data_IF_641289683081
#
_entry.id   IF_641289683081
#
_cell.length_a   1.000
_cell.length_b   1.000
_cell.length_c   1.000
_cell.angle_alpha   90.00
_cell.angle_beta   90.00
_cell.angle_gamma   90.00
#
_symmetry.space_group_name_H-M   'P 1'
#
loop_
_entity.id
_entity.type
_entity.pdbx_description
1 polymer ?
#
# COMPACT_ATOMS: atom_id res chain seq x y z
N UNK A 1 17.02 15.21 -6.34
CA UNK A 1 17.82 15.13 -7.71
C UNK A 1 16.71 14.64 -9.06
N UNK A 2 15.97 13.61 -8.33
CA UNK A 2 14.57 13.08 -9.79
C UNK A 2 13.59 14.02 -10.18
N UNK A 3 13.29 15.23 -9.00
CA UNK A 3 12.39 15.86 -9.61
C UNK A 3 13.02 17.15 -9.78
N UNK A 4 14.09 17.65 -10.12
CA UNK A 4 14.87 18.80 -10.56
C UNK A 4 15.28 18.07 -11.90
N UNK A 5 15.67 16.66 -12.09
CA UNK A 5 15.67 15.95 -13.60
C UNK A 5 14.48 15.81 -14.33
N UNK A 6 13.55 15.50 -13.71
CA UNK A 6 12.10 15.89 -14.19
C UNK A 6 11.41 17.20 -15.07
N UNK A 7 12.12 18.36 -14.52
CA UNK A 7 11.75 19.97 -14.85
C UNK A 7 12.90 20.21 -15.66
N UNK A 8 14.38 19.83 -15.65
CA UNK A 8 14.89 19.93 -17.08
C UNK A 8 14.13 19.46 -18.25
N UNK A 9 14.27 20.42 -19.27
CA UNK A 9 13.41 20.09 -20.21
C UNK A 9 14.94 20.48 -21.54
N UNK A 10 14.96 19.24 -22.35
CA UNK A 10 16.51 19.37 -23.37
C UNK A 10 15.50 20.08 -24.82
N UNK A 11 15.69 21.03 -25.15
CA UNK A 11 15.22 21.40 -26.29
C UNK A 11 15.90 20.56 -27.88
N UNK A 12 14.88 20.31 -28.56
CA UNK A 12 15.00 20.04 -29.55
C UNK A 12 15.17 20.85 -30.63
N UNK A 13 16.41 20.73 -30.92
CA UNK A 13 16.66 21.74 -32.32
C UNK A 13 16.44 21.04 -33.79
N UNK A 14 15.67 21.83 -34.08
CA UNK A 14 15.25 20.81 -35.62
C UNK A 14 13.80 21.45 -36.12
N UNK A 15 13.99 21.43 -37.81
CA UNK A 15 12.46 21.90 -38.29
C UNK A 15 11.94 20.37 -38.16
N UNK A 16 10.93 20.25 -37.83
CA UNK A 16 9.70 19.47 -37.48
C UNK A 16 9.27 18.93 -38.45
N UNK A 17 9.24 19.19 -39.55
CA UNK A 17 8.27 19.13 -40.98
C UNK A 17 8.96 18.49 -42.24
N UNK A 18 10.10 17.08 -41.51
CA UNK A 18 10.15 15.88 -42.16
C UNK A 18 9.72 15.04 -41.59
N UNK A 19 9.22 13.80 -42.23
CA UNK A 19 9.29 12.39 -41.66
C UNK A 19 7.90 12.72 -41.29
N UNK A 20 7.65 11.84 -40.01
CA UNK A 20 6.46 11.17 -39.40
C UNK A 20 6.30 12.11 -38.43
N UNK A 21 5.33 13.06 -38.21
CA UNK A 21 4.96 14.19 -37.17
C UNK A 21 4.46 12.96 -36.15
N UNK A 22 4.61 13.11 -34.27
CA UNK A 22 4.06 12.69 -33.62
C UNK A 22 3.92 13.62 -32.83
N UNK A 23 2.18 14.22 -32.30
CA UNK A 23 2.19 15.82 -31.76
C UNK A 23 0.72 15.29 -30.66
N UNK A 24 0.85 16.10 -30.19
CA UNK A 24 -0.87 15.77 -29.43
C UNK A 24 -2.13 16.33 -29.73
N UNK A 25 -3.10 16.54 -30.02
CA UNK A 25 -4.30 16.98 -30.78
C UNK A 25 -4.23 18.62 -30.47
N UNK A 26 -3.76 19.42 -29.65
CA UNK A 26 -3.36 20.31 -29.56
C UNK A 26 -2.76 21.18 -30.52
N UNK A 27 -1.53 20.30 -30.66
CA UNK A 27 -0.33 20.71 -31.33
C UNK A 27 -0.93 20.93 -32.88
N UNK A 28 -1.64 19.83 -33.34
CA UNK A 28 -2.23 20.26 -34.73
C UNK A 28 -3.04 20.93 -35.18
N UNK A 29 -2.95 21.91 -34.37
CA UNK A 29 -4.05 23.48 -34.64
C UNK A 29 -3.65 24.31 -35.47
N UNK A 30 -4.21 24.44 -36.55
CA UNK A 30 -4.19 25.30 -37.98
C UNK A 30 -2.78 24.29 -39.22
N UNK A 31 -3.23 23.15 -38.82
CA UNK A 31 -1.80 22.21 -39.59
C UNK A 31 -2.90 21.23 -40.12
N UNK A 32 -2.34 21.05 -41.59
CA UNK A 32 -2.99 20.39 -42.32
C UNK A 32 -2.17 18.77 -43.03
N UNK A 33 -2.59 17.74 -42.96
CA UNK A 33 -1.65 16.09 -42.95
C UNK A 33 -2.82 15.45 -44.36
N UNK A 34 -2.27 14.96 -44.94
CA UNK A 34 -2.15 14.01 -46.26
C UNK A 34 -2.98 12.68 -45.21
N UNK A 35 -2.18 12.20 -44.65
CA UNK A 35 -2.34 11.19 -43.77
C UNK A 35 -2.28 11.39 -42.24
N UNK A 36 -3.33 10.77 -41.55
CA UNK A 36 -3.66 11.19 -40.13
C UNK A 36 -3.87 9.93 -39.22
N UNK A 37 -2.82 9.37 -38.26
CA UNK A 37 -2.93 8.49 -37.58
C UNK A 37 -3.38 8.71 -36.22
N UNK A 38 -4.43 8.39 -35.84
CA UNK A 38 -5.37 9.36 -34.34
C UNK A 38 -4.94 7.65 -33.53
N UNK A 39 -4.06 8.05 -32.31
CA UNK A 39 -4.32 6.72 -31.52
C UNK A 39 -5.33 6.88 -30.12
N UNK A 40 -5.44 5.95 -29.83
CA UNK A 40 -6.37 6.20 -28.12
C UNK A 40 -7.38 6.62 -28.44
N UNK A 41 -8.52 6.04 -29.58
CA UNK A 41 -9.64 6.57 -29.92
C UNK A 41 -11.18 6.01 -29.20
N UNK A 42 -10.87 5.69 -27.88
CA UNK A 42 -11.41 5.55 -26.76
C UNK A 42 -12.19 6.54 -26.14
N UNK A 43 -13.82 6.45 -25.83
CA UNK A 43 -14.85 7.34 -25.63
C UNK A 43 -14.26 7.98 -24.41
N UNK A 44 -13.46 7.55 -23.22
CA UNK A 44 -13.11 8.06 -22.40
C UNK A 44 -11.65 8.76 -22.47
N UNK A 45 -11.16 8.41 -23.46
CA UNK A 45 -9.31 9.49 -23.28
C UNK A 45 -9.96 9.82 -24.20
N UNK A 46 -10.39 10.09 -25.53
CA UNK A 46 -11.31 11.10 -26.51
C UNK A 46 -12.18 11.04 -27.21
N UNK A 47 -13.31 12.37 -26.83
CA UNK A 47 -12.99 13.40 -25.82
C UNK A 47 -12.41 13.49 -24.58
N UNK A 48 -12.56 12.01 -23.67
CA UNK A 48 -12.38 12.04 -22.44
C UNK A 48 -13.49 13.04 -21.68
N UNK A 49 -13.24 12.51 -20.29
CA UNK A 49 -14.16 13.17 -19.11
C UNK A 49 -13.18 14.05 -18.60
N UNK A 50 -12.31 14.82 -18.63
CA UNK A 50 -11.54 15.10 -18.09
C UNK A 50 -11.97 16.70 -16.98
N UNK A 51 -12.91 17.26 -17.16
CA UNK A 51 -13.61 18.60 -16.60
C UNK A 51 -14.31 17.68 -15.38
N UNK A 52 -15.13 17.15 -15.48
CA UNK A 52 -15.72 16.69 -14.14
C UNK A 52 -14.84 16.13 -12.58
N UNK A 53 -13.74 16.38 -13.02
CA UNK A 53 -13.03 15.97 -11.55
C UNK A 53 -12.25 17.16 -11.50
N UNK A 54 -12.29 18.24 -12.03
CA UNK A 54 -11.47 19.57 -11.92
C UNK A 54 -11.75 20.43 -11.05
N UNK A 55 -12.92 20.51 -10.75
CA UNK A 55 -13.19 22.02 -10.12
C UNK A 55 -14.59 21.82 -8.82
N UNK A 56 -14.08 22.09 -8.09
CA UNK A 56 -15.44 22.40 -6.81
C UNK A 56 -16.91 22.82 -7.46
N UNK A 57 -16.53 23.70 -8.21
CA UNK A 57 -17.81 24.50 -8.74
C UNK A 57 -18.47 23.89 -9.12
N UNK A 58 -20.01 23.96 -9.11
CA UNK A 58 -21.08 23.34 -9.32
C UNK A 58 -21.67 23.80 -10.75
N UNK A 59 -22.08 22.73 -11.91
CA UNK A 59 -22.72 23.06 -12.75
C UNK A 59 -22.95 24.46 -13.21
N UNK A 60 -24.12 24.54 -12.41
CA UNK A 60 -25.20 25.89 -12.39
C UNK A 60 -24.29 27.25 -12.19
N UNK A 61 -23.31 27.70 -11.42
CA UNK A 61 -22.62 28.61 -11.01
C UNK A 61 -21.86 28.44 -12.11
N UNK A 62 -21.24 27.42 -12.99
CA UNK A 62 -20.08 27.51 -13.91
C UNK A 62 -21.04 28.31 -15.20
N UNK A 63 -22.12 27.11 -15.63
CA UNK A 63 -23.22 28.25 -16.78
C UNK A 63 -23.55 29.45 -16.69
N UNK A 64 -23.81 30.13 -15.28
CA UNK A 64 -24.41 31.21 -15.04
C UNK A 64 -23.47 32.13 -14.83
N UNK A 65 -21.94 32.07 -14.66
CA UNK A 65 -21.11 32.92 -14.70
C UNK A 65 -20.52 33.21 -16.04
N UNK A 66 -20.24 32.30 -17.37
CA UNK A 66 -19.88 31.89 -18.40
C UNK A 66 -18.27 30.94 -17.95
N UNK A 67 -18.39 30.40 -17.14
CA UNK A 67 -17.05 29.79 -16.68
C UNK A 67 -17.31 27.56 -17.62
N UNK A 68 -15.80 27.82 -18.47
CA UNK A 68 -15.83 26.93 -19.36
C UNK A 68 -17.04 25.45 -18.36
N UNK A 69 -18.14 24.50 -19.40
CA UNK A 69 -18.98 23.66 -18.98
C UNK A 69 -18.45 22.41 -19.43
N UNK A 70 -18.67 21.19 -19.17
CA UNK A 70 -18.13 19.86 -20.33
C UNK A 70 -18.81 20.29 -21.69
N UNK A 71 -19.78 20.72 -21.85
CA UNK A 71 -20.23 20.83 -23.67
C UNK A 71 -19.29 22.07 -23.77
N UNK A 72 -18.53 22.91 -23.51
CA UNK A 72 -17.40 23.90 -24.44
C UNK A 72 -16.34 23.21 -24.44
N UNK A 73 -15.76 21.69 -23.66
CA UNK A 73 -14.49 21.03 -23.39
C UNK A 73 -14.90 20.32 -25.04
N UNK A 74 -16.17 19.70 -25.09
CA UNK A 74 -16.42 18.72 -25.93
C UNK A 74 -16.08 18.97 -27.51
N UNK A 75 -16.86 20.62 -27.41
CA UNK A 75 -17.37 21.66 -28.54
C UNK A 75 -15.71 21.75 -29.44
N UNK A 76 -14.77 22.06 -28.30
CA UNK A 76 -13.44 22.25 -28.58
C UNK A 76 -12.89 21.09 -28.99
N UNK A 77 -12.95 19.92 -28.35
CA UNK A 77 -12.09 18.51 -28.96
C UNK A 77 -13.05 17.95 -30.33
N UNK A 78 -14.46 18.44 -30.59
CA UNK A 78 -14.79 18.11 -31.70
C UNK A 78 -14.43 19.28 -32.99
N UNK A 79 -13.88 20.68 -32.64
CA UNK A 79 -13.36 21.37 -33.65
C UNK A 79 -12.38 21.18 -34.07
N UNK A 80 -11.24 20.23 -32.87
CA UNK A 80 -10.08 20.05 -33.05
C UNK A 80 -10.22 18.64 -34.42
N UNK A 81 -10.96 17.68 -33.51
CA UNK A 81 -10.69 16.84 -34.52
C UNK A 81 -11.48 16.57 -36.06
N UNK A 82 -12.45 17.50 -36.04
CA UNK A 82 -12.91 17.58 -37.47
C UNK A 82 -11.62 18.56 -38.16
N UNK A 83 -11.41 19.41 -37.52
CA UNK A 83 -10.67 20.41 -38.05
C UNK A 83 -9.16 19.64 -39.11
N UNK A 84 -8.70 18.76 -37.77
CA UNK A 84 -7.45 17.80 -38.13
C UNK A 84 -7.81 17.02 -39.20
N UNK A 85 -9.11 15.95 -39.39
CA UNK A 85 -9.34 15.40 -40.37
C UNK A 85 -9.72 15.88 -41.69
N UNK A 86 -10.85 17.02 -41.67
CA UNK A 86 -11.42 17.56 -43.05
C UNK A 86 -10.63 17.61 -44.46
N UNK A 87 -9.24 17.80 -43.98
CA UNK A 87 -8.40 17.54 -45.41
C UNK A 87 -7.52 16.57 -45.52
N UNK A 88 -7.48 15.65 -44.28
CA UNK A 88 -7.26 14.52 -45.06
C UNK A 88 -7.06 13.40 -45.64
N UNK A 89 -6.15 13.10 -46.40
CA UNK A 89 -6.91 12.35 -47.48
C UNK A 89 -6.97 10.94 -47.05
N UNK A 90 -6.16 10.31 -46.04
CA UNK A 90 -7.00 9.35 -45.30
C UNK A 90 -6.24 9.33 -43.82
N UNK A 91 -7.48 8.76 -43.04
CA UNK A 91 -7.49 8.85 -41.70
C UNK A 91 -7.27 7.25 -40.77
N UNK A 92 -6.75 6.98 -39.68
CA UNK A 92 -6.79 5.93 -39.11
C UNK A 92 -6.74 6.35 -37.68
N UNK A 93 -8.18 5.54 -37.50
CA UNK A 93 -8.31 5.46 -35.77
C UNK A 93 -8.15 4.52 -34.97
N UNK A 94 -7.27 4.38 -34.29
CA UNK A 94 -6.57 3.34 -33.78
C UNK A 94 -7.60 3.47 -32.14
N UNK A 95 -8.31 2.23 -31.57
CA UNK A 95 -8.92 2.14 -30.45
C UNK A 95 -8.67 0.53 -29.51
N UNK A 96 -8.76 0.44 -28.37
CA UNK A 96 -8.63 -0.64 -27.84
C UNK A 96 -9.88 -0.93 -27.30
N UNK A 97 -10.28 -2.31 -27.91
CA UNK A 97 -11.81 -2.98 -27.51
C UNK A 97 -11.55 -3.88 -26.75
N UNK A 98 -10.56 -3.73 -25.82
CA UNK A 98 -10.50 -4.91 -24.46
C UNK A 98 -10.76 -3.59 -23.19
N UNK A 99 -11.85 -3.85 -22.80
CA UNK A 99 -12.29 -3.09 -21.08
C UNK A 99 -11.68 -3.33 -20.37
N UNK A 100 -11.27 -2.82 -19.36
CA UNK A 100 -9.56 -2.85 -18.11
C UNK A 100 -10.29 -1.96 -16.82
N UNK A 101 -9.38 -1.80 -15.85
CA UNK A 101 -9.56 -1.24 -14.74
C UNK A 101 -9.53 0.53 -15.48
N UNK A 102 -9.51 0.63 -16.46
CA UNK A 102 -9.04 2.23 -16.50
C UNK A 102 -9.56 2.38 -18.05
N UNK A 103 -10.29 1.50 -18.96
CA UNK A 103 -10.49 1.72 -19.79
C UNK A 103 -11.99 1.10 -20.01
N UNK A 104 -13.42 1.70 -20.74
CA UNK A 104 -14.20 0.67 -21.07
C UNK A 104 -14.51 0.17 -22.39
N UNK A 105 -13.50 0.25 -22.99
CA UNK A 105 -13.28 -0.35 -24.60
C UNK A 105 -14.24 0.19 -25.38
N UNK A 106 -14.80 1.21 -25.61
CA UNK A 106 -15.44 1.58 -26.00
C UNK A 106 -14.85 2.55 -27.15
N UNK A 107 -15.20 2.41 -28.45
CA UNK A 107 -14.87 3.50 -29.10
C UNK A 107 -15.34 4.77 -29.18
N UNK A 108 -14.45 5.62 -29.30
CA UNK A 108 -14.54 7.18 -29.43
C UNK A 108 -16.25 8.07 -30.29
N UNK A 109 -17.25 8.52 -29.73
CA UNK A 109 -17.86 8.82 -30.03
C UNK A 109 -17.94 10.04 -31.65
N UNK A 110 -16.53 9.99 -31.87
CA UNK A 110 -16.38 10.87 -33.41
C UNK A 110 -16.10 9.66 -34.14
N UNK A 111 -15.85 8.20 -34.11
CA UNK A 111 -15.71 6.87 -34.68
C UNK A 111 -16.75 6.86 -35.05
N UNK A 112 -17.80 6.75 -34.46
CA UNK A 112 -19.66 6.80 -34.80
C UNK A 112 -20.11 8.18 -35.72
N UNK A 113 -20.00 9.04 -35.12
CA UNK A 113 -20.39 10.02 -36.27
C UNK A 113 -19.80 10.01 -37.25
N UNK A 114 -18.50 9.62 -37.70
CA UNK A 114 -17.89 9.85 -39.09
C UNK A 114 -18.92 8.43 -39.59
N UNK A 115 -19.04 7.12 -39.24
CA UNK A 115 -19.45 6.29 -39.54
C UNK A 115 -20.91 5.75 -39.87
N UNK A 116 -21.86 7.21 -39.61
CA UNK A 116 -22.96 7.34 -39.66
C UNK A 116 -23.89 8.70 -40.57
N UNK A 117 -22.65 9.12 -40.46
CA UNK A 117 -23.52 10.56 -40.75
C UNK A 117 -22.51 11.58 -41.69
N UNK A 118 -21.09 10.45 -41.85
CA UNK A 118 -20.52 11.57 -42.97
C UNK A 118 -20.49 10.79 -44.60
N UNK A 119 -21.37 9.93 -44.45
CA UNK A 119 -21.21 9.33 -45.97
C UNK A 119 -20.11 8.99 -46.56
N UNK A 120 -18.95 8.88 -45.93
CA UNK A 120 -17.60 8.21 -46.24
C UNK A 120 -17.37 6.80 -45.76
N UNK A 121 -16.71 5.78 -46.84
CA UNK A 121 -17.07 4.39 -46.45
C UNK A 121 -15.93 4.12 -45.05
N UNK A 122 -16.14 3.68 -44.23
CA UNK A 122 -15.10 3.65 -43.22
C UNK A 122 -15.16 2.20 -42.93
N UNK A 123 -14.02 1.25 -43.02
CA UNK A 123 -13.72 0.33 -43.01
C UNK A 123 -13.15 -0.13 -41.78
N UNK A 124 -13.49 -1.46 -41.07
CA UNK A 124 -13.30 -1.54 -39.21
C UNK A 124 -12.13 -2.28 -39.69
N UNK A 125 -11.39 -2.87 -39.17
CA UNK A 125 -10.18 -3.97 -38.92
C UNK A 125 -9.75 -4.00 -37.85
N UNK A 126 -9.91 -5.37 -37.58
CA UNK A 126 -9.42 -6.08 -36.12
C UNK A 126 -7.70 -6.35 -36.26
N UNK A 127 -7.38 -5.37 -34.94
CA UNK A 127 -5.66 -5.93 -35.39
C UNK A 127 -5.41 -6.63 -34.16
N UNK A 128 -4.95 -7.82 -34.59
CA UNK A 128 -4.51 -8.67 -33.26
C UNK A 128 -3.29 -8.64 -33.14
N UNK A 129 -2.07 -8.83 -31.96
CA UNK A 129 -0.96 -9.03 -31.80
C UNK A 129 -0.91 -10.27 -31.44
N UNK A 130 -0.76 -11.31 -32.02
CA UNK A 130 0.08 -12.61 -31.35
C UNK A 130 1.16 -12.83 -30.87
N UNK A 131 1.12 -12.31 -29.17
CA UNK A 131 1.90 -12.33 -28.20
C UNK A 131 2.31 -13.51 -28.06
N UNK A 132 3.49 -13.87 -28.81
CA UNK A 132 4.20 -15.38 -28.84
C UNK A 132 4.93 -15.23 -27.56
N UNK A 133 3.96 -15.30 -26.32
CA UNK A 133 5.10 -15.54 -24.94
C UNK A 133 5.36 -17.00 -25.65
N UNK A 134 6.66 -16.48 -25.49
CA UNK A 134 7.50 -17.69 -25.34
C UNK A 134 7.20 -18.05 -23.24
N UNK A 135 6.90 -19.14 -23.39
CA UNK A 135 6.85 -20.01 -22.18
C UNK A 135 8.68 -19.86 -21.41
N UNK A 136 8.40 -18.88 -20.70
CA UNK A 136 9.65 -19.04 -19.70
C UNK A 136 9.80 -19.92 -19.35
N UNK A 137 10.90 -20.45 -19.43
CA UNK A 137 11.17 -21.83 -18.58
C UNK A 137 11.20 -21.42 -16.78
N UNK A 138 10.79 -22.45 -15.89
CA UNK A 138 10.38 -22.05 -14.75
C UNK A 138 11.45 -21.26 -13.97
N UNK A 139 11.79 -20.73 -12.82
CA UNK A 139 12.78 -20.56 -12.28
C UNK A 139 12.90 -21.61 -11.46
N UNK A 140 13.64 -22.20 -11.78
CA UNK A 140 14.41 -23.76 -10.61
C UNK A 140 15.19 -23.10 -9.82
N UNK A 141 15.64 -23.86 -8.52
CA UNK A 141 16.99 -23.69 -7.43
C UNK A 141 16.60 -25.04 -6.97
N UNK A 142 17.89 -25.42 -7.56
CA UNK A 142 18.34 -27.52 -6.87
C UNK A 142 18.56 -27.05 -5.37
N UNK A 143 18.06 -27.59 -4.96
CA UNK A 143 18.36 -27.76 -3.33
C UNK A 143 19.82 -28.82 -3.08
N UNK A 144 20.88 -27.99 -4.14
CA UNK A 144 22.04 -28.54 -3.00
C UNK A 144 22.85 -28.58 -1.72
N UNK A 145 23.83 -29.49 -1.57
CA UNK A 145 24.54 -29.61 -0.41
C UNK A 145 24.52 -28.03 0.72
N UNK A 146 25.10 -26.92 -0.12
CA UNK A 146 25.49 -25.84 0.09
C UNK A 146 24.02 -24.93 0.39
N UNK A 147 22.48 -24.99 -0.68
CA UNK A 147 21.38 -24.46 0.16
C UNK A 147 21.04 -25.32 1.10
N UNK A 148 21.15 -26.95 0.91
CA UNK A 148 20.52 -27.69 2.20
C UNK A 148 21.19 -27.21 3.46
N UNK A 149 22.03 -27.20 3.97
CA UNK A 149 23.09 -26.80 4.48
C UNK A 149 22.77 -24.92 5.48
N UNK A 150 22.56 -23.99 4.42
CA UNK A 150 21.74 -23.09 4.65
C UNK A 150 20.73 -22.62 5.07
N UNK A 151 19.59 -23.86 4.41
CA UNK A 151 18.35 -23.93 5.37
C UNK A 151 18.39 -24.68 6.63
N UNK A 152 18.88 -25.87 6.96
CA UNK A 152 19.39 -26.27 7.92
C UNK A 152 19.78 -25.52 8.93
N UNK A 153 19.99 -24.43 9.09
CA UNK A 153 20.64 -23.23 10.08
C UNK A 153 19.02 -23.01 10.60
N UNK A 154 18.03 -22.93 10.05
CA UNK A 154 16.84 -22.41 10.64
C UNK A 154 15.79 -23.73 11.27
N UNK A 155 16.41 -24.98 11.14
CA UNK A 155 15.78 -26.08 11.57
C UNK A 155 16.88 -26.86 12.41
N UNK A 156 17.99 -26.42 12.84
CA UNK A 156 19.19 -27.38 13.68
C UNK A 156 18.84 -26.31 15.61
N UNK A 157 18.92 -27.32 16.64
CA UNK A 157 18.54 -26.99 17.67
C UNK A 157 19.66 -26.10 18.28
N UNK A 158 21.17 -26.29 17.61
CA UNK A 158 22.28 -25.56 18.21
C UNK A 158 22.46 -24.51 17.27
N UNK A 159 21.63 -23.78 16.34
CA UNK A 159 21.65 -22.95 16.12
C UNK A 159 20.71 -21.72 16.59
N UNK A 160 21.78 -20.64 16.02
CA UNK A 160 21.21 -19.09 16.67
C UNK A 160 20.25 -18.27 15.57
N UNK A 161 19.95 -18.81 14.49
CA UNK A 161 19.11 -18.63 13.20
C UNK A 161 17.74 -18.90 13.48
N UNK A 162 16.62 -17.52 13.82
CA UNK A 162 15.55 -17.42 14.06
C UNK A 162 14.55 -17.33 12.74
N UNK A 163 13.70 -17.54 12.39
CA UNK A 163 12.76 -17.50 11.58
C UNK A 163 11.44 -16.35 11.69
N UNK A 164 11.46 -15.21 11.76
CA UNK A 164 10.58 -13.96 11.88
C UNK A 164 9.54 -14.54 10.79
N UNK A 165 8.45 -14.03 11.82
CA UNK A 165 6.49 -14.62 11.57
C UNK A 165 6.45 -13.90 9.96
N UNK A 166 7.19 -12.45 9.28
CA UNK A 166 7.52 -12.36 8.12
C UNK A 166 8.26 -12.89 7.07
N UNK A 167 9.60 -13.33 7.03
CA UNK A 167 10.39 -14.03 6.90
C UNK A 167 9.28 -16.43 6.25
N UNK A 168 8.72 -16.04 7.22
CA UNK A 168 7.63 -17.70 7.46
C UNK A 168 5.97 -17.03 6.50
N UNK A 169 6.02 -16.05 6.74
CA UNK A 169 4.60 -15.92 5.64
C UNK A 169 5.14 -15.71 4.09
N UNK A 170 6.67 -14.61 4.39
CA UNK A 170 6.92 -15.29 2.69
C UNK A 170 7.19 -16.08 2.57
N UNK A 171 7.64 -17.24 2.82
CA UNK A 171 7.75 -18.39 2.51
C UNK A 171 6.14 -19.18 2.06
N UNK A 172 5.27 -19.18 2.80
CA UNK A 172 3.55 -19.46 2.49
C UNK A 172 3.68 -18.80 1.35
N UNK A 173 3.93 -17.82 0.69
CA UNK A 173 3.46 -17.21 -0.22
C UNK A 173 3.84 -17.76 -1.16
N UNK A 174 5.68 -17.88 -1.45
CA UNK A 174 6.29 -17.75 -2.38
C UNK A 174 7.81 -18.39 -1.58
N UNK A 175 7.63 -20.46 -1.73
CA UNK A 175 8.78 -20.73 -1.69
C UNK A 175 10.60 -19.79 -2.14
N UNK A 176 10.26 -19.78 -3.30
CA UNK A 176 11.15 -19.08 -4.15
C UNK A 176 11.34 -17.75 -3.78
N UNK A 177 10.43 -16.71 -3.43
CA UNK A 177 10.91 -15.41 -3.20
C UNK A 177 11.41 -15.47 -1.67
N UNK A 178 10.99 -16.24 -0.77
CA UNK A 178 11.70 -16.70 0.60
C UNK A 178 13.50 -17.26 0.41
N UNK A 179 13.67 -18.04 -0.63
CA UNK A 179 14.99 -18.87 -1.17
C UNK A 179 15.75 -17.35 -1.15
N UNK A 180 15.37 -16.33 -2.43
CA UNK A 180 16.21 -15.54 -2.21
C UNK A 180 16.77 -14.54 -1.65
N UNK A 181 15.28 -13.60 -0.48
CA UNK A 181 15.27 -13.16 0.40
C UNK A 181 16.12 -13.37 1.96
N UNK A 182 15.64 -15.07 2.40
CA UNK A 182 15.92 -15.09 3.48
C UNK A 182 16.81 -16.05 3.54
N UNK A 183 17.81 -16.78 2.61
CA UNK A 183 18.47 -18.26 2.28
C UNK A 183 19.50 -17.46 1.74
N UNK A 184 19.30 -16.95 0.63
CA UNK A 184 20.25 -16.45 -0.57
C UNK A 184 20.72 -14.44 -0.11
N UNK A 185 19.90 -14.06 0.77
CA UNK A 185 20.18 -12.55 1.43
C UNK A 185 20.06 -11.98 0.53
N UNK A 186 19.57 -11.84 -1.13
CA UNK A 186 19.55 -10.56 -1.94
C UNK A 186 18.47 -9.97 -1.47
N UNK A 187 18.67 -8.57 -1.62
CA UNK A 187 18.53 -7.39 -1.25
C UNK A 187 18.08 -6.23 -2.20
N UNK A 188 17.09 -5.66 -2.51
CA UNK A 188 17.09 -4.95 -4.04
C UNK A 188 17.89 -3.27 -3.37
N UNK A 189 18.83 -2.77 -4.11
CA UNK A 189 19.21 -1.48 -3.62
C UNK A 189 18.23 -0.78 -2.97
N UNK A 190 18.27 0.16 -1.63
CA UNK A 190 17.76 0.94 -1.11
C UNK A 190 17.39 1.91 -1.79
N UNK A 191 16.12 2.48 -2.69
CA UNK A 191 15.51 3.65 -3.36
C UNK A 191 15.67 4.52 -2.56
N UNK A 192 16.05 5.80 -2.86
CA UNK A 192 16.02 7.14 -1.92
C UNK A 192 14.63 7.53 -2.09
N UNK A 193 14.01 7.51 -0.94
CA UNK A 193 12.65 7.92 -1.27
C UNK A 193 12.43 9.58 -1.34
N UNK A 194 11.76 10.75 -1.99
CA UNK A 194 12.02 11.67 -1.76
C UNK A 194 10.99 12.35 -0.90
N UNK A 195 9.78 11.43 -0.90
CA UNK A 195 8.68 11.35 0.16
C UNK A 195 8.40 10.64 1.02
N UNK A 196 7.88 10.60 2.15
CA UNK A 196 7.51 9.56 3.03
C UNK A 196 6.79 8.75 2.30
N UNK A 197 7.16 7.69 2.19
CA UNK A 197 6.04 6.41 1.55
C UNK A 197 5.52 5.28 2.47
N UNK A 198 4.36 4.79 2.38
CA UNK A 198 3.91 3.86 3.04
C UNK A 198 5.01 2.71 4.57
N UNK A 199 5.85 2.12 4.11
CA UNK A 199 6.88 1.73 5.20
C UNK A 199 7.39 2.76 5.78
N UNK A 200 7.90 4.29 5.05
CA UNK A 200 8.42 4.90 6.42
C UNK A 200 7.34 5.74 6.99
N UNK A 201 5.94 5.85 6.64
CA UNK A 201 4.35 6.13 7.65
C UNK A 201 4.46 5.50 8.75
N UNK A 202 4.74 4.08 8.46
CA UNK A 202 4.49 2.91 9.64
C UNK A 202 5.92 3.02 10.60
N UNK A 203 6.72 3.50 10.03
CA UNK A 203 7.83 3.40 10.88
C UNK A 203 8.08 4.94 12.15
N UNK A 204 7.71 5.73 11.39
CA UNK A 204 7.20 7.15 12.02
C UNK A 204 5.77 6.67 13.14
N UNK A 205 4.74 6.66 12.71
CA UNK A 205 3.62 6.01 13.38
C UNK A 205 4.59 5.16 14.87
N UNK A 206 4.43 4.11 14.66
CA UNK A 206 5.23 3.14 15.50
C UNK A 206 6.21 3.87 16.15
N UNK A 207 7.55 4.53 16.18
CA UNK A 207 8.20 5.22 16.58
C UNK A 207 7.71 6.81 17.40
N UNK A 208 6.73 7.24 17.12
CA UNK A 208 5.80 8.05 18.08
C UNK A 208 4.78 7.34 18.79
N UNK A 209 4.18 5.71 18.81
CA UNK A 209 3.93 5.57 19.43
C UNK A 209 4.59 4.90 20.49
N UNK A 210 5.66 4.09 20.54
CA UNK A 210 6.87 4.11 21.49
C UNK A 210 7.23 5.29 22.26
N UNK A 211 7.59 6.36 22.14
CA UNK A 211 7.75 7.42 22.68
C UNK A 211 6.48 7.74 23.56
N UNK A 212 5.57 7.98 23.34
CA UNK A 212 4.39 7.86 24.22
C UNK A 212 3.96 6.90 25.10
N UNK A 213 4.00 5.77 24.66
CA UNK A 213 3.53 4.69 25.92
C UNK A 213 5.02 4.01 26.70
N UNK A 214 6.30 4.64 26.51
CA UNK A 214 7.37 4.49 27.10
C UNK A 214 6.98 5.09 28.53
N UNK A 215 6.12 5.99 28.77
CA UNK A 215 5.97 7.07 30.14
C UNK A 215 4.93 6.37 30.86
N UNK A 216 4.30 5.75 30.22
CA UNK A 216 3.09 4.55 30.95
C UNK A 216 3.83 3.03 31.16
N UNK A 217 4.71 2.56 30.99
CA UNK A 217 5.33 1.61 31.01
C UNK A 217 5.14 0.56 32.91
N UNK A 218 4.66 -0.11 33.19
CA UNK A 218 4.40 -0.27 34.23
C UNK A 218 3.18 0.43 35.53
N UNK A 219 2.52 1.45 34.42
CA UNK A 219 1.46 1.96 35.35
C UNK A 219 0.42 1.04 34.99
N UNK A 220 -0.10 0.87 36.16
CA UNK A 220 -1.88 0.03 36.15
C UNK A 220 -2.68 1.11 35.78
N UNK A 221 -3.87 1.01 35.29
CA UNK A 221 -4.83 1.94 34.89
C UNK A 221 -4.42 2.94 34.37
N UNK A 222 -4.04 3.25 32.94
CA UNK A 222 -3.01 4.59 32.51
C UNK A 222 -3.97 5.51 31.58
N UNK A 223 -5.23 5.32 32.36
CA UNK A 223 -6.26 5.83 31.30
C UNK A 223 -6.35 7.72 31.68
N UNK A 224 -6.19 7.78 32.83
CA UNK A 224 -5.67 9.14 32.96
C UNK A 224 -5.22 9.91 32.89
N UNK A 225 -3.46 9.56 32.74
CA UNK A 225 -2.69 9.79 32.30
C UNK A 225 -2.55 9.38 30.56
N UNK A 226 -3.35 9.02 29.70
CA UNK A 226 -3.57 8.69 28.29
C UNK A 226 -4.55 10.12 27.88
N UNK A 227 -5.89 10.17 29.29
CA UNK A 227 -6.23 11.52 28.73
C UNK A 227 -5.39 13.18 29.11
N UNK A 228 -4.87 12.82 29.85
CA UNK A 228 -3.62 14.03 29.92
C UNK A 228 -2.74 14.45 28.84
N UNK A 229 -2.20 13.25 28.22
CA UNK A 229 -1.42 13.84 26.91
C UNK A 229 -2.44 13.85 26.00
N UNK A 230 -3.27 13.48 25.53
CA UNK A 230 -4.33 14.30 24.46
C UNK A 230 -4.56 15.26 24.76
N UNK A 231 -4.66 15.92 25.80
CA UNK A 231 -5.13 17.44 26.35
C UNK A 231 -3.99 18.71 26.22
N UNK A 232 -2.80 17.58 26.40
CA UNK A 232 -1.63 18.41 25.85
C UNK A 232 -1.02 18.64 24.75
N UNK A 233 0.39 19.14 24.44
CA UNK A 233 1.15 19.51 22.75
C UNK A 233 1.99 18.07 23.24
N UNK A 234 2.06 16.73 23.93
CA UNK A 234 3.18 15.69 23.86
C UNK A 234 2.97 14.90 22.39
N UNK A 235 1.76 14.44 22.45
CA UNK A 235 0.87 13.83 20.85
C UNK A 235 2.23 14.56 19.88
N UNK A 236 1.93 15.55 19.62
CA UNK A 236 2.48 16.30 18.32
C UNK A 236 4.11 16.45 18.43
N UNK A 237 4.58 16.50 19.24
CA UNK A 237 6.14 16.77 20.02
C UNK A 237 6.83 15.52 19.95
N UNK A 238 5.80 14.39 20.26
CA UNK A 238 6.03 12.77 19.92
C UNK A 238 6.31 12.04 18.52
N UNK A 239 5.62 12.96 17.04
CA UNK A 239 5.49 12.68 16.22
C UNK A 239 6.37 13.35 15.75
N UNK A 240 6.85 14.76 15.89
CA UNK A 240 7.97 15.15 15.64
C UNK A 240 9.37 14.60 16.00
N UNK A 241 9.34 14.46 16.89
CA UNK A 241 10.36 13.51 17.34
C UNK A 241 11.00 12.07 16.54
N UNK A 242 9.86 11.52 15.84
CA UNK A 242 9.55 10.06 15.54
C UNK A 242 10.17 10.50 13.87
N UNK A 243 9.26 11.79 13.01
CA UNK A 243 9.63 12.38 12.03
C UNK A 243 11.38 12.67 12.33
N UNK A 244 11.88 13.61 12.91
CA UNK A 244 13.20 14.02 13.19
C UNK A 244 14.03 12.92 13.11
N UNK A 245 13.79 11.62 14.06
CA UNK A 245 15.12 10.95 14.04
C UNK A 245 15.00 9.70 12.58
N UNK A 246 13.20 9.27 12.27
CA UNK A 246 13.39 8.23 11.25
C UNK A 246 13.42 8.58 9.70
N UNK A 247 13.32 10.01 9.64
CA UNK A 247 13.20 10.36 8.08
C UNK A 247 14.16 11.62 7.70
N UNK A 248 14.10 12.46 8.54
CA UNK A 248 15.34 13.54 8.56
C UNK A 248 16.86 12.98 8.88
N UNK A 249 16.77 12.30 9.91
CA UNK A 249 17.93 11.74 10.71
C UNK A 249 18.77 13.37 11.48
N UNK A 250 18.33 13.89 11.40
CA UNK A 250 18.41 14.93 12.75
C UNK A 250 17.31 15.26 13.71
N UNK A 251 17.81 15.51 14.69
CA UNK A 251 17.23 15.20 15.98
C UNK A 251 16.75 17.00 16.10
N UNK A 252 17.60 17.82 15.73
CA UNK A 252 17.82 19.27 16.35
C UNK A 252 16.61 19.74 14.99
N UNK A 253 16.46 18.78 13.87
CA UNK A 253 15.75 19.73 13.15
C UNK A 253 13.88 20.07 13.96
N UNK A 254 13.06 21.24 13.30
CA UNK A 254 12.19 22.07 13.72
C UNK A 254 10.69 21.89 12.60
N UNK A 255 9.75 22.07 12.63
CA UNK A 255 8.72 21.92 12.22
C UNK A 255 8.94 22.94 10.40
N UNK A 256 9.68 24.26 10.90
CA UNK A 256 10.36 25.10 9.67
C UNK A 256 10.95 24.29 8.65
N UNK A 257 11.67 23.45 8.92
CA UNK A 257 12.91 22.76 8.25
C UNK A 257 11.48 21.40 7.10
N UNK A 258 9.82 21.20 7.29
CA UNK A 258 9.25 20.27 7.11
C UNK A 258 8.46 20.80 5.55
N UNK A 259 9.11 20.06 4.46
CA UNK A 259 8.25 20.17 3.40
C UNK A 259 6.68 19.87 3.56
N UNK A 260 5.43 20.65 2.67
CA UNK A 260 4.29 20.41 2.50
C UNK A 260 3.91 19.03 2.89
N UNK A 261 4.32 17.59 2.36
CA UNK A 261 4.17 16.42 2.79
C UNK A 261 4.08 15.79 3.89
N UNK A 262 5.51 16.64 4.57
CA UNK A 262 5.82 16.27 5.95
C UNK A 262 5.07 16.40 7.22
N UNK A 263 4.72 18.03 6.65
CA UNK A 263 3.69 19.01 7.51
C UNK A 263 2.21 17.90 7.76
N UNK A 264 1.52 17.06 6.33
CA UNK A 264 0.70 16.35 6.58
C UNK A 264 0.50 14.55 7.14
N UNK A 265 1.71 14.37 7.05
CA UNK A 265 2.14 13.49 7.94
C UNK A 265 1.68 13.58 8.87
N UNK A 266 2.99 14.57 9.43
CA UNK A 266 2.89 15.02 11.22
C UNK A 266 1.51 14.74 11.28
N UNK A 267 0.91 15.93 10.80
CA UNK A 267 -1.09 16.07 10.90
C UNK A 267 -2.04 14.81 11.01
N UNK A 268 -1.33 13.98 10.23
CA UNK A 268 -1.97 12.78 9.98
C UNK A 268 -1.79 11.52 11.02
N UNK A 269 -0.72 11.81 11.82
CA UNK A 269 -0.52 10.54 12.82
C UNK A 269 -0.31 11.13 14.17
N UNK A 270 -0.24 12.83 14.26
CA UNK A 270 -1.15 12.81 15.50
C UNK A 270 -2.71 12.85 15.67
N UNK A 271 -3.78 13.02 13.97
CA UNK A 271 -4.74 12.82 14.38
C UNK A 271 -5.21 11.70 14.47
N UNK A 272 -4.06 10.15 14.06
CA UNK A 272 -4.74 9.10 14.31
C UNK A 272 -4.36 8.59 15.93
N UNK A 273 -3.32 9.19 16.40
CA UNK A 273 -3.14 9.11 18.09
C UNK A 273 -4.20 9.88 19.09
N UNK A 274 -4.11 10.92 18.51
CA UNK A 274 -5.47 11.61 19.44
C UNK A 274 -6.46 11.44 19.28
N UNK A 275 -7.29 11.02 18.12
CA UNK A 275 -8.31 10.84 17.81
C UNK A 275 -9.10 9.25 17.66
N UNK A 276 -7.94 8.17 17.86
CA UNK A 276 -8.32 6.91 17.61
C UNK A 276 -7.11 6.10 18.72
N UNK A 277 -5.72 6.01 18.78
CA UNK A 277 -5.26 4.99 19.74
C UNK A 277 -5.46 5.22 21.26
N UNK A 278 -5.13 6.72 21.29
CA UNK A 278 -4.85 6.99 22.64
C UNK A 278 -6.33 7.13 23.69
N UNK A 279 -7.22 7.57 22.87
CA UNK A 279 -8.58 7.93 23.36
C UNK A 279 -8.94 6.12 23.97
N UNK A 280 -9.38 5.71 22.43
CA UNK A 280 -9.49 3.98 22.86
C UNK A 280 -8.31 3.47 23.94
N UNK A 281 -7.45 3.09 23.99
CA UNK A 281 -7.02 2.87 25.52
C UNK A 281 -7.45 3.65 26.49
N UNK A 282 -7.50 4.81 26.77
CA UNK A 282 -7.98 5.57 27.65
C UNK A 282 -9.40 5.26 28.01
N UNK A 283 -10.16 4.57 27.28
CA UNK A 283 -11.72 4.18 27.56
C UNK A 283 -11.69 2.95 28.12
N UNK A 284 -10.65 2.04 27.94
CA UNK A 284 -10.66 0.42 28.06
C UNK A 284 -9.26 0.21 28.68
N UNK A 285 -8.86 1.37 30.00
CA UNK A 285 -8.09 1.04 30.95
C UNK A 285 -7.51 -0.06 32.07
N UNK A 286 -8.21 -1.33 31.52
CA UNK A 286 -8.06 -2.38 32.43
C UNK A 286 -6.59 -3.22 32.02
N UNK A 287 -5.59 -2.09 31.75
CA UNK A 287 -4.27 -2.97 31.04
C UNK A 287 -2.80 -2.13 32.12
N UNK A 288 -2.26 -2.99 31.93
CA UNK A 288 -0.70 -2.04 32.29
C UNK A 288 -0.24 -2.37 31.06
N UNK A 289 1.41 -1.18 30.42
CA UNK A 289 1.83 -1.87 29.33
C UNK A 289 3.16 -2.42 30.18
N UNK A 290 3.79 -4.35 29.95
CA UNK A 290 4.69 -4.70 30.36
C UNK A 290 5.88 -4.39 28.98
N UNK A 291 5.97 -4.25 27.93
CA UNK A 291 7.35 -4.03 27.05
C UNK A 291 6.74 -3.58 25.52
N UNK A 292 7.34 -2.44 24.90
CA UNK A 292 7.19 -2.09 24.14
C UNK A 292 8.64 -2.64 22.83
N UNK A 293 8.43 -2.94 22.09
CA UNK A 293 9.21 -2.93 20.71
C UNK A 293 10.09 -4.23 21.43
N UNK A 294 9.11 -5.29 22.24
CA UNK A 294 9.77 -6.54 22.59
C UNK A 294 10.19 -7.66 21.82
N UNK A 295 10.98 -8.39 22.27
CA UNK A 295 11.20 -9.55 20.97
C UNK A 295 10.70 -10.86 21.93
N UNK A 296 9.90 -11.65 20.78
CA UNK A 296 9.01 -12.83 21.44
C UNK A 296 9.74 -13.83 20.72
N UNK A 297 10.26 -14.47 21.49
CA UNK A 297 10.54 -15.88 20.66
C UNK A 297 10.14 -17.21 21.64
N UNK A 298 10.04 -18.43 20.68
CA UNK A 298 9.88 -19.41 20.98
C UNK A 298 10.27 -20.69 19.71
N UNK A 299 10.74 -21.96 20.52
CA UNK A 299 11.17 -22.67 19.88
C UNK A 299 10.11 -24.25 19.39
N UNK A 300 10.29 -24.38 18.14
CA UNK A 300 9.07 -25.74 17.82
C UNK A 300 10.20 -27.30 17.88
N UNK A 301 9.87 -27.87 18.87
CA UNK A 301 10.73 -29.43 18.48
C UNK A 301 9.79 -30.31 17.70
N UNK A 302 10.34 -30.69 16.58
CA UNK A 302 9.70 -31.53 15.99
C UNK A 302 10.36 -32.86 15.02
N UNK A 303 10.47 -33.60 15.19
CA UNK A 303 10.99 -34.75 14.28
C UNK A 303 10.33 -34.79 12.85
N UNK A 304 11.19 -34.65 11.82
CA UNK A 304 11.32 -35.39 10.25
C UNK A 304 12.08 -35.89 10.23
N UNK A 305 12.06 -37.29 9.10
CA UNK A 305 12.86 -38.16 8.63
C UNK A 305 13.67 -38.55 9.59
N UNK A 306 13.06 -39.14 10.92
CA UNK A 306 14.04 -39.90 11.83
C UNK A 306 15.14 -38.86 12.57
N UNK A 307 15.31 -37.45 12.25
CA UNK A 307 16.03 -36.71 12.51
C UNK A 307 14.92 -35.65 13.85
N UNK A 308 15.53 -35.23 14.93
CA UNK A 308 15.18 -33.98 16.08
C UNK A 308 15.59 -32.71 15.11
N UNK A 309 14.78 -31.77 15.11
CA UNK A 309 14.66 -30.82 14.59
C UNK A 309 14.12 -29.73 15.44
N UNK A 310 14.34 -28.39 15.37
CA UNK A 310 14.10 -27.65 16.00
C UNK A 310 13.90 -26.45 15.30
N UNK A 311 12.22 -25.32 15.08
CA UNK A 311 12.22 -24.05 14.08
C UNK A 311 12.01 -23.64 15.48
N UNK A 312 12.87 -22.53 15.14
CA UNK A 312 12.79 -21.23 16.27
C UNK A 312 12.23 -19.68 15.40
N UNK A 313 11.43 -19.47 16.02
CA UNK A 313 10.71 -18.25 15.47
C UNK A 313 10.87 -17.38 16.58
N UNK A 314 10.86 -15.71 16.01
CA UNK A 314 11.59 -14.64 17.18
C UNK A 314 11.10 -13.62 16.05
N UNK A 315 10.61 -12.24 16.75
CA UNK A 315 9.98 -11.51 16.15
C UNK A 315 10.17 -10.46 17.20
N UNK A 316 9.67 -9.20 16.96
CA UNK A 316 9.62 -7.92 17.68
C UNK A 316 7.90 -7.39 17.72
N UNK A 317 7.66 -7.73 19.11
CA UNK A 317 6.08 -7.54 19.16
C UNK A 317 6.07 -5.88 19.66
N UNK A 318 5.40 -4.94 18.88
CA UNK A 318 5.18 -3.76 19.35
C UNK A 318 4.42 -3.05 20.74
N UNK A 319 3.91 -3.69 21.09
CA UNK A 319 3.22 -3.61 22.82
C UNK A 319 2.93 -4.92 23.20
N UNK A 320 3.33 -5.37 25.02
CA UNK A 320 2.70 -6.31 25.08
C UNK A 320 2.17 -5.53 26.41
N UNK A 321 0.69 -5.80 26.67
CA UNK A 321 0.64 -5.27 27.96
C UNK A 321 -0.10 -6.79 29.18
N UNK A 322 -0.27 -6.39 30.42
CA UNK A 322 -1.37 -7.38 31.34
C UNK A 322 -2.41 -7.00 30.95
N UNK A 323 -3.09 -7.58 31.06
CA UNK A 323 -4.84 -7.44 31.62
C UNK A 323 -4.90 -7.66 33.10
N UNK A 324 -6.08 -6.65 33.27
CA UNK A 324 -6.76 -7.18 34.98
C UNK A 324 -6.97 -8.40 35.03
N UNK A 325 -7.30 -9.76 33.81
CA UNK A 325 -7.46 -10.85 34.83
C UNK A 325 -6.44 -11.61 34.36
N UNK A 326 -5.20 -11.09 34.28
CA UNK A 326 -3.99 -11.79 34.01
C UNK A 326 -3.81 -12.39 32.89
N UNK A 327 -4.26 -12.36 31.79
CA UNK A 327 -3.84 -12.35 30.24
C UNK A 327 -2.77 -11.21 29.75
N UNK A 328 -2.09 -11.70 29.29
CA UNK A 328 -1.15 -11.04 27.98
C UNK A 328 -1.86 -10.81 26.90
N UNK A 329 -1.77 -9.38 26.51
CA UNK A 329 -2.73 -8.59 25.29
C UNK A 329 -1.01 -8.32 24.47
N UNK A 330 -0.89 -8.72 23.17
CA UNK A 330 -0.11 -8.44 21.99
C UNK A 330 -0.89 -7.42 21.09
N UNK A 331 -0.19 -5.96 21.13
CA UNK A 331 -0.92 -5.08 20.36
C UNK A 331 0.40 -5.10 19.14
N UNK A 332 -0.41 -4.89 17.83
CA UNK A 332 0.22 -4.77 16.96
C UNK A 332 -0.62 -3.43 15.83
N UNK A 333 0.54 -2.33 15.70
CA UNK A 333 -0.14 -1.19 14.77
C UNK A 333 0.37 -1.78 13.65
N UNK A 334 -0.84 -1.08 12.99
CA UNK A 334 -1.17 -1.30 11.36
C UNK A 334 -1.91 -0.02 10.63
N UNK A 335 -0.89 0.75 9.55
CA UNK A 335 -1.57 2.02 8.97
C UNK A 335 -2.48 1.77 8.05
N UNK A 336 -2.86 0.23 7.08
CA UNK A 336 -3.52 -0.23 5.96
C UNK A 336 -4.93 -0.43 6.27
N UNK A 337 -5.52 -0.47 5.42
CA UNK A 337 -7.56 -0.79 5.71
C UNK A 337 -7.82 -2.05 6.44
N UNK A 338 -8.29 -1.94 7.38
CA UNK A 338 -8.74 -2.68 8.65
C UNK A 338 -8.88 -4.30 7.84
N UNK A 339 -8.88 -5.11 8.80
CA UNK A 339 -9.08 -6.28 8.07
C UNK A 339 -8.60 -7.60 9.28
N UNK A 340 -9.85 -7.90 9.61
CA UNK A 340 -9.94 -8.62 11.15
C UNK A 340 -10.33 -10.16 11.45
N UNK A 341 -11.16 -10.47 9.97
CA UNK A 341 -11.56 -11.50 10.11
C UNK A 341 -10.91 -12.69 9.26
N UNK A 342 -10.91 -14.11 9.37
CA UNK A 342 -10.40 -15.35 8.62
C UNK A 342 -11.28 -16.03 9.29
N UNK A 343 -10.44 -16.85 8.56
CA UNK A 343 -11.93 -18.19 8.27
C UNK A 343 -11.40 -19.64 8.44
N UNK A 344 -11.27 -19.77 9.82
CA UNK A 344 -10.05 -21.18 10.43
C UNK A 344 -8.59 -20.82 10.11
N UNK A 345 -8.01 -21.69 11.02
CA UNK A 345 -6.80 -21.25 10.85
C UNK A 345 -5.94 -21.74 9.60
N UNK A 346 -6.38 -23.07 9.06
CA UNK A 346 -5.87 -23.30 7.74
C UNK A 346 -5.95 -22.03 6.37
N UNK A 347 -6.63 -21.60 6.54
CA UNK A 347 -6.62 -20.23 5.66
C UNK A 347 -6.14 -19.14 5.47
N UNK A 348 -4.95 -18.88 6.73
CA UNK A 348 -3.53 -18.08 6.78
C UNK A 348 -2.70 -18.76 5.92
N UNK A 349 -3.12 -20.02 6.04
CA UNK A 349 -1.32 -20.91 5.14
C UNK A 349 -2.14 -20.64 3.60
N UNK A 350 -3.15 -20.53 3.28
CA UNK A 350 -3.16 -21.09 1.70
C UNK A 350 -2.98 -19.82 0.54
N UNK A 351 -2.54 -19.12 1.14
CA UNK A 351 -2.01 -18.34 -0.17
C UNK A 351 -3.27 -17.53 -0.99
N UNK A 352 -4.15 -17.51 -0.97
CA UNK A 352 -5.28 -16.65 -2.01
C UNK A 352 -5.49 -15.03 -0.67
N UNK A 353 -5.03 -14.30 -1.83
CA UNK A 353 -5.77 -13.00 -0.28
C UNK A 353 -4.79 -12.11 0.39
N UNK A 354 -3.57 -12.53 0.49
CA UNK A 354 -2.29 -12.13 0.43
C UNK A 354 -1.62 -11.27 1.28
N UNK A 355 -2.10 -10.56 1.80
CA UNK A 355 -1.15 -9.00 1.98
C UNK A 355 -2.07 -9.08 3.65
N UNK A 356 -3.52 -9.37 3.88
CA UNK A 356 -4.14 -9.07 5.00
C UNK A 356 -3.99 -10.12 6.03
N UNK A 357 -3.98 -11.05 5.71
CA UNK A 357 -3.86 -12.38 6.12
C UNK A 357 -2.58 -12.74 7.41
N UNK A 358 -1.72 -12.11 6.52
CA UNK A 358 -0.31 -12.17 7.41
C UNK A 358 0.02 -11.33 8.42
N UNK A 359 -1.04 -9.72 8.92
CA UNK A 359 -0.75 -9.37 9.70
C UNK A 359 -2.00 -10.15 10.89
N UNK A 360 -2.94 -10.96 10.44
CA UNK A 360 -3.54 -11.83 11.24
C UNK A 360 -2.25 -12.47 11.87
N UNK A 361 -1.66 -13.36 10.73
CA UNK A 361 -0.68 -14.42 11.20
C UNK A 361 0.45 -14.19 12.15
N UNK A 362 0.58 -12.88 11.82
CA UNK A 362 1.83 -12.47 13.03
C UNK A 362 0.82 -12.03 14.56
N UNK A 363 0.35 -11.33 13.97
CA UNK A 363 -0.06 -11.24 15.68
C UNK A 363 -0.68 -12.69 16.45
N UNK A 364 -0.92 -13.47 15.45
CA UNK A 364 -1.47 -14.78 16.42
C UNK A 364 -0.10 -15.61 16.83
N UNK A 365 1.08 -15.60 15.68
CA UNK A 365 2.36 -15.84 16.26
C UNK A 365 2.50 -15.54 17.66
N UNK A 366 2.93 -14.25 17.56
CA UNK A 366 3.40 -13.51 18.88
C UNK A 366 2.82 -14.07 20.07
N UNK A 367 0.93 -13.97 19.97
CA UNK A 367 0.21 -14.66 20.99
C UNK A 367 0.76 -15.82 21.25
N UNK A 368 1.04 -16.61 20.57
CA UNK A 368 1.19 -17.86 20.56
C UNK A 368 2.52 -18.49 21.19
N UNK A 369 3.79 -17.71 21.11
CA UNK A 369 4.94 -17.55 21.53
C UNK A 369 4.68 -16.67 23.00
N UNK A 370 4.32 -15.56 23.50
CA UNK A 370 3.97 -15.65 24.63
C UNK A 370 3.57 -16.63 25.21
N UNK A 371 2.69 -17.20 24.56
CA UNK A 371 1.57 -18.40 25.84
C UNK A 371 2.88 -19.18 26.32
N UNK A 372 3.18 -19.92 25.05
CA UNK A 372 4.19 -21.04 25.43
C UNK A 372 5.35 -20.86 25.80
N UNK A 373 5.81 -19.01 26.00
CA UNK A 373 7.24 -19.07 27.09
C UNK A 373 7.06 -18.53 28.21
N UNK A 374 5.70 -17.78 28.16
CA UNK A 374 5.00 -17.57 29.69
C UNK A 374 3.89 -18.57 30.68
N UNK A 375 3.85 -19.29 29.71
CA UNK A 375 2.34 -20.22 30.29
C UNK A 375 1.56 -19.39 31.18
N UNK A 376 1.37 -18.39 30.81
CA UNK A 376 -0.07 -16.96 30.91
C UNK A 376 -0.81 -16.89 29.58
N UNK A 377 -2.40 -17.26 29.45
CA UNK A 377 -3.18 -16.70 28.25
C UNK A 377 -2.55 -15.46 27.93
N UNK A 378 -2.67 -15.46 26.31
CA UNK A 378 -2.36 -14.58 25.43
C UNK A 378 -3.19 -14.10 24.54
N UNK A 379 -4.07 -12.72 24.55
CA UNK A 379 -4.96 -12.50 23.12
C UNK A 379 -4.74 -11.63 22.15
N UNK A 380 -4.33 -11.69 20.77
CA UNK A 380 -4.06 -10.67 20.23
C UNK A 380 -4.34 -9.86 19.60
N UNK A 381 -4.24 -8.45 19.30
CA UNK A 381 -5.13 -7.51 19.09
C UNK A 381 -4.33 -6.85 18.20
N UNK A 382 -5.43 -6.30 16.80
CA UNK A 382 -4.26 -5.60 15.42
C UNK A 382 -5.21 -4.28 15.99
N UNK A 383 -4.62 -3.19 15.89
CA UNK A 383 -4.78 -1.51 16.00
C UNK A 383 -4.82 -0.85 14.41
N UNK A 384 -5.66 -1.36 13.93
CA UNK A 384 -5.83 -0.41 12.40
C UNK A 384 -6.27 0.92 12.92
N UNK A 385 -4.96 1.85 12.61
CA UNK A 385 -4.99 3.18 13.40
C UNK A 385 -5.90 4.02 12.83
N UNK A 386 -6.41 3.58 11.47
CA UNK A 386 -7.35 4.87 10.60
C UNK A 386 -9.14 4.37 10.94
N UNK A 387 -8.74 3.09 11.60
CA UNK A 387 -10.81 2.88 11.88
C UNK A 387 -10.46 3.20 13.16
N UNK A 388 -9.93 3.36 14.36
CA UNK A 388 -9.53 3.41 15.67
C UNK A 388 -10.99 4.54 16.17
N UNK A 389 -10.92 5.38 15.29
CA UNK A 389 -11.75 6.59 15.88
C UNK A 389 -13.16 6.23 15.06
N UNK A 390 -13.63 5.13 15.08
CA UNK A 390 -14.97 4.53 15.17
C UNK A 390 -15.62 4.19 16.01
N UNK A 391 -16.79 4.37 16.39
CA UNK A 391 -17.10 3.63 17.91
C UNK A 391 -16.98 2.54 18.29
N UNK A 392 -17.42 1.73 16.59
CA UNK A 392 -17.99 0.23 17.08
C UNK A 392 -16.44 -0.67 16.90
N UNK A 393 -15.37 -0.04 16.15
CA UNK A 393 -14.07 -0.87 15.87
C UNK A 393 -13.61 -1.80 17.66
N UNK A 394 -13.63 -2.83 16.90
CA UNK A 394 -12.94 -3.40 18.27
C UNK A 394 -11.68 -4.47 17.56
N UNK A 395 -10.52 -4.15 18.11
CA UNK A 395 -8.83 -4.60 17.30
C UNK A 395 -9.15 -6.10 17.93
N UNK A 396 -9.97 -6.97 18.39
CA UNK A 396 -9.83 -8.52 18.55
C UNK A 396 -10.24 -9.33 17.08
N UNK A 397 -9.59 -10.40 16.87
CA UNK A 397 -9.58 -11.59 15.82
C UNK A 397 -11.22 -12.22 16.00
N UNK A 398 -11.54 -12.09 14.18
CA UNK A 398 -12.83 -12.87 14.30
C UNK A 398 -12.21 -14.10 13.48
N UNK A 399 -12.77 -15.27 13.70
CA UNK A 399 -12.73 -16.41 13.46
C UNK A 399 -13.80 -16.54 12.96
N UNK A 400 -14.50 -16.83 11.80
CA UNK A 400 -15.60 -16.73 11.29
C UNK A 400 -15.90 -18.34 11.20
N UNK A 401 -15.08 -19.39 10.49
CA UNK A 401 -15.26 -21.03 10.92
C UNK A 401 -16.02 -21.56 12.26
N UNK A 402 -14.88 -20.69 13.27
CA UNK A 402 -15.53 -21.06 14.86
C UNK A 402 -16.49 -20.32 15.09
N UNK A 403 -16.92 -18.75 14.90
CA UNK A 403 -17.58 -18.08 14.82
C UNK A 403 -16.83 -17.56 16.87
N UNK A 404 -15.74 -17.27 16.72
CA UNK A 404 -15.13 -16.44 18.12
C UNK A 404 -14.78 -15.44 17.69
N UNK A 405 -15.18 -14.19 18.65
CA UNK A 405 -14.28 -12.88 18.37
C UNK A 405 -13.92 -12.71 19.50
N UNK A 406 -12.06 -12.53 19.25
CA UNK A 406 -11.37 -12.08 20.51
C UNK A 406 -10.98 -13.64 20.97
N UNK A 407 -10.59 -14.39 20.18
CA UNK A 407 -10.11 -15.76 20.93
C UNK A 407 -8.50 -15.80 21.15
N UNK A 408 -8.15 -16.42 23.22
CA UNK A 408 -7.69 -16.18 23.46
C UNK A 408 -6.15 -17.40 23.16
N UNK A 409 -5.81 -17.51 23.15
CA UNK A 409 -4.22 -18.48 23.15
C UNK A 409 -4.32 -18.79 24.94
N UNK A 410 -4.97 -19.95 24.57
CA UNK A 410 -5.36 -20.98 25.79
C UNK A 410 -4.41 -22.45 26.25
#
# INVERSE_FOLDING_TARGET
>A
LRRHLQTLRIPYEGEPLEGVQVMGILETRNLDFENVVLLSMNDDNFPGNHMAQASFVPYNLRAAYGLPTPEHHEGVYAYYFYRLVQRARRVWMLYCSHADDKSTGEPSRYIYQLDYESGFPVRKVEVGVDVNLAETDPIEVAKDEGIMQRLGRFTDPESKATLSPTAFFRYVACPLRFYFHSVARLQADDEIAEEVDAPMFGTILHAAVQKLYARIVGEAHPGETLRAMIRTGEIAAAVEAAINENYLQDPAATTDDYTGNLLLVKDIVTRYLRGGVMPYDAAHDGFTVTGLEREVAYGFDFTAAGRPLCMKFAGIADRIDALDDGTLRVVDYKTGAPHLEFAGVESLFRGEGKQRLSNILQTLLYAMMLYRTRGVDAEPALYYVRAMNRPDYLPTLDDRETGVRGGRYT
#
